data_IF_715040617845
#
_entry.id   IF_715040617845
#
_cell.length_a   1.000
_cell.length_b   1.000
_cell.length_c   1.000
_cell.angle_alpha   90.00
_cell.angle_beta   90.00
_cell.angle_gamma   90.00
#
_symmetry.space_group_name_H-M   'P 1'
#
loop_
_entity.id
_entity.type
_entity.pdbx_description
1 polymer ?
#
# COMPACT_ATOMS: atom_id res chain seq x y z
N UNK A 1 45.12 -101.26 20.11
CA UNK A 1 46.06 -100.12 21.23
C UNK A 1 46.47 -98.94 20.42
N UNK A 2 45.86 -98.16 19.81
CA UNK A 2 46.41 -96.85 20.04
C UNK A 2 45.17 -96.14 19.82
N UNK A 3 44.61 -94.82 21.02
CA UNK A 3 43.66 -94.10 20.91
C UNK A 3 44.03 -93.17 19.98
N UNK A 4 43.32 -92.15 19.16
CA UNK A 4 43.30 -91.24 18.63
C UNK A 4 42.37 -90.06 19.08
N UNK A 5 42.44 -89.10 19.44
CA UNK A 5 41.70 -88.03 19.76
C UNK A 5 41.57 -86.77 19.30
N UNK A 6 40.19 -87.12 18.82
CA UNK A 6 39.94 -85.98 17.86
C UNK A 6 39.39 -84.65 18.25
N UNK A 7 40.27 -83.74 18.12
CA UNK A 7 39.77 -82.41 18.86
C UNK A 7 39.29 -81.56 17.96
N UNK A 8 37.51 -81.50 18.29
CA UNK A 8 36.31 -80.40 17.71
C UNK A 8 36.95 -78.92 18.23
N UNK A 9 37.73 -78.30 17.10
CA UNK A 9 37.85 -76.82 17.27
C UNK A 9 36.32 -76.08 17.02
N UNK A 10 35.67 -75.83 18.21
CA UNK A 10 34.08 -74.87 18.08
C UNK A 10 35.27 -73.58 17.55
N UNK A 11 34.38 -72.61 15.95
CA UNK A 11 34.34 -71.64 15.87
C UNK A 11 33.36 -70.73 16.24
N UNK A 12 33.71 -69.86 17.47
CA UNK A 12 32.32 -68.87 18.04
C UNK A 12 32.39 -67.61 16.84
N UNK A 13 31.56 -67.59 16.16
CA UNK A 13 30.96 -66.74 15.12
C UNK A 13 30.23 -65.46 16.24
N UNK A 14 31.05 -64.82 16.45
CA UNK A 14 30.42 -63.35 17.23
C UNK A 14 30.15 -62.75 15.86
N UNK A 15 28.74 -62.89 16.05
CA UNK A 15 27.96 -61.44 15.08
C UNK A 15 27.88 -60.54 15.83
N UNK A 16 28.50 -59.51 15.22
CA UNK A 16 28.28 -57.98 15.61
C UNK A 16 27.26 -57.59 14.90
N UNK A 17 26.21 -56.68 16.06
CA UNK A 17 24.85 -56.07 15.17
C UNK A 17 25.84 -54.95 15.07
N UNK A 18 25.95 -54.67 13.94
CA UNK A 18 25.83 -53.21 13.60
C UNK A 18 25.10 -52.32 13.04
N UNK A 19 24.92 -51.03 14.32
CA UNK A 19 23.65 -50.65 14.41
C UNK A 19 24.42 -49.44 13.63
N UNK A 20 23.85 -49.38 12.50
CA UNK A 20 23.48 -48.57 11.65
C UNK A 20 22.70 -46.93 12.15
N UNK A 21 23.63 -45.94 13.32
CA UNK A 21 23.28 -44.53 13.63
C UNK A 21 22.71 -43.68 12.48
N UNK A 22 21.37 -43.93 12.01
CA UNK A 22 20.82 -43.08 11.15
C UNK A 22 21.03 -41.43 11.48
N UNK A 23 22.05 -40.69 11.64
CA UNK A 23 21.75 -38.99 11.89
C UNK A 23 21.38 -38.68 11.03
N UNK A 24 19.74 -38.33 11.47
CA UNK A 24 18.51 -37.44 10.77
C UNK A 24 19.33 -36.24 10.31
N UNK A 25 18.96 -36.18 9.11
CA UNK A 25 19.70 -34.53 8.57
C UNK A 25 18.55 -33.24 8.97
N UNK A 26 18.82 -32.78 10.12
CA UNK A 26 17.45 -31.28 10.45
C UNK A 26 18.37 -29.94 10.19
N UNK A 27 17.66 -29.04 10.24
CA UNK A 27 18.29 -27.71 10.28
C UNK A 27 17.43 -26.70 10.95
N UNK A 28 17.63 -25.81 11.31
CA UNK A 28 16.84 -24.71 12.42
C UNK A 28 16.12 -23.67 11.23
N UNK A 29 14.94 -23.81 12.22
CA UNK A 29 14.09 -22.50 11.11
C UNK A 29 13.90 -21.47 12.44
N UNK A 30 13.91 -20.19 11.86
CA UNK A 30 13.69 -19.23 12.37
C UNK A 30 12.09 -18.65 11.84
N UNK A 31 11.83 -18.18 13.05
CA UNK A 31 10.05 -17.28 13.18
C UNK A 31 10.15 -16.15 13.30
N UNK A 32 10.17 -14.80 12.59
CA UNK A 32 10.19 -13.54 13.12
C UNK A 32 8.91 -12.74 12.36
N UNK A 33 8.52 -11.95 13.38
CA UNK A 33 7.35 -10.75 12.77
C UNK A 33 6.81 -10.51 13.83
N UNK A 34 6.05 -9.09 13.40
CA UNK A 34 5.39 -7.91 13.92
C UNK A 34 3.94 -8.38 14.08
N UNK A 35 3.46 -8.33 15.32
CA UNK A 35 1.94 -8.09 15.74
C UNK A 35 1.65 -6.73 15.64
N UNK A 36 0.94 -6.18 15.19
CA UNK A 36 0.68 -4.96 14.89
C UNK A 36 -1.20 -4.86 15.05
N UNK A 37 -1.54 -4.09 16.27
CA UNK A 37 -2.97 -3.76 16.35
C UNK A 37 -3.28 -2.83 15.24
N UNK A 38 -4.34 -3.18 14.32
CA UNK A 38 -5.07 -2.55 13.48
C UNK A 38 -6.79 -2.79 13.55
N UNK A 39 -7.21 -1.36 13.48
CA UNK A 39 -8.81 -1.60 13.88
C UNK A 39 -9.44 -1.78 12.73
N UNK A 40 -9.18 -1.94 11.82
CA UNK A 40 -9.57 -2.39 9.99
C UNK A 40 -8.23 -3.16 9.22
N UNK A 41 -9.34 -4.21 8.34
CA UNK A 41 -8.48 -4.28 7.20
C UNK A 41 -8.72 -3.29 6.38
N UNK A 42 -7.96 -3.47 5.32
CA UNK A 42 -8.02 -3.20 3.40
C UNK A 42 -8.55 -4.15 2.77
N UNK A 43 -9.86 -3.62 2.26
CA UNK A 43 -10.89 -4.90 1.06
C UNK A 43 -9.70 -5.46 0.52
N UNK A 44 -9.91 -6.58 -0.22
CA UNK A 44 -9.01 -6.88 -1.32
C UNK A 44 -8.34 -6.18 -2.35
N UNK A 45 -7.16 -5.64 -2.62
CA UNK A 45 -6.69 -4.99 -3.90
C UNK A 45 -7.11 -3.27 -3.17
N UNK A 46 -7.60 -2.77 -2.22
CA UNK A 46 -8.27 -1.52 -1.67
C UNK A 46 -6.33 -1.33 -1.48
N UNK A 47 -5.20 -1.78 -1.18
CA UNK A 47 -4.14 -0.51 -1.18
C UNK A 47 -3.88 -0.06 -2.20
N UNK A 48 -4.27 -0.37 -3.92
CA UNK A 48 -4.34 0.66 -5.11
C UNK A 48 -5.74 1.17 -5.08
N UNK A 49 -5.26 2.86 -5.23
CA UNK A 49 -6.61 3.45 -5.41
C UNK A 49 -5.98 4.35 -6.71
N UNK A 50 -7.28 4.12 -8.12
CA UNK A 50 -7.23 5.04 -9.50
C UNK A 50 -8.11 5.63 -9.12
N UNK A 51 -7.33 7.16 -9.72
CA UNK A 51 -8.58 7.90 -10.08
C UNK A 51 -8.40 8.40 -11.43
N UNK A 52 -9.64 8.18 -12.17
CA UNK A 52 -9.72 8.37 -13.61
C UNK A 52 -10.39 9.78 -13.48
N UNK A 53 -9.68 10.38 -14.02
CA UNK A 53 -10.37 12.60 -14.69
C UNK A 53 -10.72 12.36 -16.14
N UNK A 54 -10.79 11.02 -16.97
CA UNK A 54 -11.08 11.19 -17.89
C UNK A 54 -11.02 12.16 -19.42
N UNK A 55 -11.43 12.85 -19.84
CA UNK A 55 -11.23 13.73 -20.11
C UNK A 55 -11.42 15.12 -19.63
N UNK A 56 -10.53 16.21 -19.69
CA UNK A 56 -10.67 17.40 -19.21
C UNK A 56 -10.80 18.22 -20.36
N UNK A 57 -11.57 19.62 -20.14
CA UNK A 57 -11.49 20.54 -21.64
C UNK A 57 -10.86 21.74 -20.24
N UNK A 58 -9.84 21.93 -21.38
CA UNK A 58 -9.04 23.11 -21.07
C UNK A 58 -9.62 24.58 -20.65
N UNK A 59 -10.67 24.35 -21.13
CA UNK A 59 -11.56 25.86 -21.01
C UNK A 59 -11.85 25.88 -19.62
N UNK A 60 -12.52 24.58 -19.62
CA UNK A 60 -12.57 24.86 -17.65
C UNK A 60 -11.81 25.17 -16.81
N UNK A 61 -10.61 24.84 -16.79
CA UNK A 61 -9.57 25.42 -15.97
C UNK A 61 -9.02 26.82 -16.29
N UNK A 62 -9.27 27.70 -17.55
CA UNK A 62 -9.02 28.69 -17.79
C UNK A 62 -10.37 29.50 -17.18
N UNK A 63 -11.68 29.02 -17.17
CA UNK A 63 -12.89 29.61 -16.57
C UNK A 63 -12.88 29.48 -15.15
N UNK A 64 -12.32 28.24 -14.55
CA UNK A 64 -12.92 27.69 -13.31
C UNK A 64 -11.60 27.82 -12.22
N UNK A 65 -10.27 27.73 -12.88
CA UNK A 65 -9.53 27.17 -12.32
C UNK A 65 -8.70 25.35 -12.30
N UNK A 66 -10.12 25.25 -11.71
CA UNK A 66 -10.07 23.24 -11.85
C UNK A 66 -10.81 22.91 -12.35
N UNK A 67 -10.87 21.64 -12.77
CA UNK A 67 -11.81 20.14 -13.29
C UNK A 67 -12.97 20.17 -12.47
N UNK A 68 -13.88 19.74 -12.33
CA UNK A 68 -14.99 19.03 -11.59
C UNK A 68 -14.10 18.09 -10.49
N UNK A 69 -14.84 17.79 -9.09
CA UNK A 69 -14.03 16.62 -9.01
C UNK A 69 -14.53 15.41 -9.05
N UNK A 70 -13.54 14.48 -9.24
CA UNK A 70 -14.24 12.92 -8.98
C UNK A 70 -14.00 12.40 -8.00
N UNK A 71 -15.02 11.60 -7.34
CA UNK A 71 -15.05 10.72 -6.11
C UNK A 71 -14.13 9.38 -6.12
N UNK A 72 -13.35 9.40 -4.87
CA UNK A 72 -12.61 8.46 -4.54
C UNK A 72 -12.75 7.86 -3.30
N UNK A 73 -12.35 6.58 -3.35
CA UNK A 73 -12.90 6.16 -1.77
C UNK A 73 -11.31 4.92 -0.77
N UNK A 74 -11.65 5.44 0.30
CA UNK A 74 -10.83 3.66 0.45
C UNK A 74 -12.20 2.93 1.96
N UNK A 75 -12.06 1.43 0.63
CA UNK A 75 -12.89 0.82 1.68
C UNK A 75 -11.86 0.17 2.65
N UNK A 76 -12.85 0.03 4.02
CA UNK A 76 -12.17 -0.86 4.86
C UNK A 76 -13.39 -2.17 5.44
N UNK A 77 -12.85 -3.16 6.06
CA UNK A 77 -13.90 -4.63 6.57
C UNK A 77 -13.34 -4.93 7.85
N UNK A 78 -13.87 -5.57 9.04
CA UNK A 78 -13.45 -6.19 10.01
C UNK A 78 -12.92 -5.12 10.76
N UNK A 79 -13.87 -3.88 11.04
CA UNK A 79 -13.76 -2.92 11.52
C UNK A 79 -13.91 -3.55 13.04
N UNK A 80 -12.99 -2.99 14.05
CA UNK A 80 -13.44 -2.83 15.75
C UNK A 80 -13.34 -2.33 16.31
N UNK A 81 -14.13 -1.29 16.50
CA UNK A 81 -13.78 0.14 17.78
C UNK A 81 -13.45 0.40 18.98
N UNK A 82 -13.01 -0.93 19.34
CA UNK A 82 -12.68 -1.57 20.69
C UNK A 82 -11.28 -1.57 20.88
N UNK A 83 -10.65 -1.54 19.61
CA UNK A 83 -9.71 -1.33 19.18
C UNK A 83 -8.80 -0.04 19.34
N UNK A 84 -9.40 0.42 18.75
CA UNK A 84 -9.39 2.10 18.50
C UNK A 84 -10.62 2.57 17.40
N UNK A 85 -10.66 4.05 18.50
CA UNK A 85 -12.15 4.42 17.90
C UNK A 85 -12.46 5.44 16.82
N UNK A 86 -11.06 6.35 16.49
CA UNK A 86 -11.01 6.91 15.50
C UNK A 86 -9.55 6.46 14.44
N UNK A 87 -10.10 7.05 13.39
CA UNK A 87 -9.21 6.72 12.11
C UNK A 87 -8.93 7.87 11.29
N UNK A 88 -7.86 8.70 10.86
CA UNK A 88 -7.83 9.56 9.91
C UNK A 88 -6.86 8.69 8.81
N UNK A 89 -6.51 9.70 7.49
CA UNK A 89 -5.73 9.49 6.54
C UNK A 89 -5.06 10.39 6.48
N UNK A 90 -3.52 10.33 6.04
CA UNK A 90 -2.52 11.50 5.47
C UNK A 90 -1.81 10.79 3.98
N UNK A 91 -1.97 11.88 3.33
CA UNK A 91 -1.95 11.41 1.89
C UNK A 91 -0.62 12.33 1.71
N UNK A 92 0.25 11.53 0.79
CA UNK A 92 1.56 12.53 0.98
C UNK A 92 1.92 11.82 -0.84
N UNK A 93 2.74 12.80 -1.52
CA UNK A 93 3.28 12.78 -2.89
C UNK A 93 4.60 14.20 -2.61
N UNK A 94 4.76 14.20 -4.31
CA UNK A 94 5.55 15.42 -4.54
C UNK A 94 4.49 16.22 -4.49
N UNK A 95 4.82 17.82 -4.18
CA UNK A 95 4.05 18.64 -3.93
C UNK A 95 4.13 19.72 -5.19
N UNK A 96 3.25 20.41 -5.61
CA UNK A 96 3.65 20.72 -6.80
C UNK A 96 3.69 22.52 -7.05
N UNK A 97 4.88 23.35 -7.69
CA UNK A 97 5.86 23.84 -7.22
C UNK A 97 4.70 25.48 -6.94
N UNK A 98 3.92 25.51 -7.62
CA UNK A 98 2.78 26.55 -7.78
C UNK A 98 1.27 26.21 -7.16
N UNK A 99 0.89 25.30 -6.50
CA UNK A 99 0.00 24.70 -6.29
C UNK A 99 0.16 24.42 -4.93
N UNK A 100 0.17 25.34 -4.05
CA UNK A 100 0.47 24.34 -2.33
C UNK A 100 -0.75 23.41 -2.31
N UNK A 101 -0.30 22.43 -1.36
CA UNK A 101 -1.26 20.92 -0.93
C UNK A 101 -1.74 20.13 -2.12
N UNK A 102 -1.40 20.13 -3.59
CA UNK A 102 -1.22 19.63 -5.09
C UNK A 102 -0.46 18.83 -4.93
N UNK A 103 -0.79 17.40 -5.73
CA UNK A 103 0.29 16.59 -6.51
C UNK A 103 0.74 17.44 -7.44
N UNK A 104 2.05 17.57 -7.47
CA UNK A 104 2.85 17.79 -8.77
C UNK A 104 2.52 16.52 -10.41
N UNK A 105 2.18 16.78 -10.72
CA UNK A 105 2.33 15.36 -12.34
C UNK A 105 3.76 14.69 -12.25
N UNK A 106 3.97 13.42 -12.45
CA UNK A 106 4.94 12.51 -12.60
C UNK A 106 5.47 13.30 -14.15
N UNK A 107 6.90 13.30 -14.09
CA UNK A 107 7.39 13.52 -15.44
C UNK A 107 6.62 12.98 -16.59
N UNK A 108 6.87 14.18 -17.37
CA UNK A 108 5.57 13.88 -18.20
C UNK A 108 6.80 13.34 -19.34
N UNK A 109 5.82 11.84 -20.34
CA UNK A 109 6.37 11.97 -21.47
C UNK A 109 6.47 13.14 -22.55
N UNK A 110 7.22 12.81 -23.77
CA UNK A 110 7.44 13.86 -24.65
C UNK A 110 5.98 14.16 -25.01
N UNK A 111 4.90 15.54 -24.94
CA UNK A 111 3.72 15.65 -25.18
C UNK A 111 2.81 15.51 -24.02
N UNK A 112 3.23 15.19 -22.77
CA UNK A 112 2.10 15.34 -22.10
C UNK A 112 1.32 16.60 -21.36
N UNK A 113 0.86 16.99 -20.58
CA UNK A 113 0.17 17.73 -20.04
C UNK A 113 0.55 18.27 -19.26
N UNK A 114 0.75 19.71 -19.21
CA UNK A 114 1.74 20.45 -18.24
C UNK A 114 1.09 21.60 -17.78
N UNK A 115 0.96 22.34 -16.57
CA UNK A 115 0.59 23.48 -15.97
C UNK A 115 -0.51 23.07 -15.16
N UNK A 116 -0.70 21.89 -14.74
CA UNK A 116 -1.55 21.66 -13.40
C UNK A 116 -1.26 20.59 -12.39
N UNK A 117 -2.00 20.67 -11.54
CA UNK A 117 -1.94 19.86 -10.23
C UNK A 117 -3.15 19.31 -9.75
N UNK A 118 -2.70 17.70 -8.96
CA UNK A 118 -3.91 17.22 -8.20
C UNK A 118 -4.07 18.02 -7.01
N UNK A 119 -5.70 18.38 -6.80
CA UNK A 119 -6.00 18.85 -5.43
C UNK A 119 -6.89 17.88 -5.02
N UNK A 120 -6.94 17.65 -3.45
CA UNK A 120 -7.57 16.98 -2.73
C UNK A 120 -8.61 17.56 -1.95
N UNK A 121 -9.68 16.92 -1.42
CA UNK A 121 -10.76 17.55 -0.50
C UNK A 121 -11.45 15.87 0.09
N UNK A 122 -11.81 16.38 1.65
CA UNK A 122 -12.88 15.52 2.45
C UNK A 122 -13.85 15.42 1.44
N UNK A 123 -14.80 14.58 1.74
CA UNK A 123 -16.22 14.51 0.92
C UNK A 123 -17.14 16.28 1.40
N UNK A 124 -17.06 16.26 2.49
CA UNK A 124 -17.56 17.64 2.74
C UNK A 124 -17.17 18.86 2.76
N UNK A 125 -15.66 18.65 1.26
CA UNK A 125 -15.36 20.23 1.00
C UNK A 125 -14.07 20.49 1.64
N UNK A 126 -13.77 20.09 2.60
CA UNK A 126 -12.57 20.51 3.63
C UNK A 126 -11.27 19.98 2.91
N UNK A 127 -10.28 20.74 2.51
CA UNK A 127 -9.22 20.47 1.55
C UNK A 127 -8.22 19.84 2.12
N UNK A 128 -7.58 18.65 1.64
CA UNK A 128 -6.34 18.09 2.06
C UNK A 128 -5.30 18.36 2.28
N UNK A 129 -4.43 18.58 3.18
CA UNK A 129 -2.92 18.89 2.73
C UNK A 129 -1.77 17.72 2.65
N UNK A 130 -1.52 18.06 2.10
CA UNK A 130 0.05 16.72 1.81
C UNK A 130 0.37 16.96 3.43
N UNK A 131 0.88 15.59 3.66
CA UNK A 131 1.67 15.02 4.97
C UNK A 131 0.80 15.46 5.65
N UNK A 132 -0.34 15.98 5.93
CA UNK A 132 -1.08 16.39 7.38
C UNK A 132 -1.94 15.05 7.24
N UNK A 133 -2.73 14.94 8.41
CA UNK A 133 -3.43 14.15 8.83
C UNK A 133 -5.39 14.68 8.12
N UNK A 134 -5.87 13.94 7.29
CA UNK A 134 -7.60 14.59 7.35
C UNK A 134 -7.62 14.58 8.84
N UNK A 135 -9.36 14.55 8.88
CA UNK A 135 -10.45 14.60 10.09
C UNK A 135 -10.95 13.45 10.66
N UNK A 136 -10.62 13.03 11.99
CA UNK A 136 -10.82 11.96 12.08
C UNK A 136 -12.49 11.61 11.99
N UNK A 137 -12.33 10.05 11.41
CA UNK A 137 -13.68 9.22 11.77
C UNK A 137 -13.99 8.58 12.46
N UNK A 138 -14.85 8.20 13.17
CA UNK A 138 -14.93 7.73 14.07
C UNK A 138 -15.49 6.30 13.43
N UNK A 139 -14.67 4.77 14.40
CA UNK A 139 -14.62 3.70 13.09
C UNK A 139 -15.96 3.08 13.72
N UNK A 140 -16.84 2.24 13.02
CA UNK A 140 -18.10 1.72 12.99
C UNK A 140 -17.30 0.51 12.83
N UNK A 141 -18.16 -0.46 13.83
CA UNK A 141 -18.18 -1.86 13.93
C UNK A 141 -18.39 -2.50 11.90
N UNK A 142 -18.14 -3.64 11.84
CA UNK A 142 -17.83 -4.27 10.03
C UNK A 142 -17.21 -3.58 9.19
N UNK A 143 -17.95 -2.69 8.02
CA UNK A 143 -17.25 -2.43 7.20
C UNK A 143 -17.47 -0.49 7.10
N UNK A 144 -16.36 0.03 6.38
CA UNK A 144 -16.64 1.13 6.56
C UNK A 144 -15.77 1.74 5.09
N UNK A 145 -16.40 3.49 4.98
CA UNK A 145 -16.30 3.84 4.15
C UNK A 145 -15.66 4.97 3.74
N UNK A 146 -13.96 5.50 3.46
CA UNK A 146 -13.48 6.36 3.84
C UNK A 146 -13.99 7.44 2.36
N UNK A 147 -14.78 8.65 2.13
CA UNK A 147 -14.94 9.53 0.90
C UNK A 147 -13.85 10.31 0.68
N UNK A 148 -13.59 10.76 -0.69
CA UNK A 148 -12.67 12.25 -0.68
C UNK A 148 -13.11 12.70 -2.41
N UNK A 149 -12.30 13.59 -2.14
CA UNK A 149 -12.88 14.42 -3.94
C UNK A 149 -11.06 14.60 -4.64
N UNK A 150 -11.29 14.35 -5.77
CA UNK A 150 -10.15 14.59 -6.29
C UNK A 150 -10.45 15.18 -7.67
N UNK A 151 -9.37 16.75 -8.05
CA UNK A 151 -9.97 17.70 -9.12
C UNK A 151 -8.38 17.68 -9.98
N UNK A 152 -8.71 18.73 -11.07
CA UNK A 152 -7.25 18.21 -11.57
C UNK A 152 -7.29 20.68 -11.37
N UNK A 153 -6.10 20.86 -11.09
CA UNK A 153 -5.97 22.58 -10.92
C UNK A 153 -5.01 22.95 -11.73
N UNK A 154 -5.05 24.10 -12.06
CA UNK A 154 -4.50 24.65 -13.19
C UNK A 154 -3.37 25.89 -12.23
N UNK A 155 -2.56 25.89 -12.73
CA UNK A 155 -1.30 26.90 -12.11
C UNK A 155 -1.77 27.56 -12.87
N UNK A 156 -1.46 29.23 -11.34
CA UNK A 156 -2.07 30.61 -11.30
C UNK A 156 -0.99 30.79 -12.47
N UNK A 157 0.11 30.93 -12.70
CA UNK A 157 1.25 31.30 -14.05
C UNK A 157 0.51 31.01 -15.38
N UNK A 158 0.29 29.75 -15.30
CA UNK A 158 0.14 28.96 -16.81
C UNK A 158 -1.31 29.50 -17.05
N UNK A 159 -2.43 29.92 -16.36
CA UNK A 159 -3.71 30.77 -16.28
C UNK A 159 -3.37 31.91 -17.01
N UNK A 160 -2.19 32.57 -16.30
CA UNK A 160 -1.85 34.23 -16.80
C UNK A 160 -1.10 34.18 -17.91
N UNK A 161 -0.63 32.89 -18.49
CA UNK A 161 0.21 33.34 -19.86
C UNK A 161 -0.57 32.36 -20.69
N UNK A 162 -1.40 31.88 -20.49
CA UNK A 162 -2.50 30.90 -21.47
C UNK A 162 -0.95 29.52 -22.02
N UNK A 163 -0.65 29.32 -21.11
CA UNK A 163 0.53 28.07 -21.24
C UNK A 163 -0.05 26.75 -20.87
N UNK A 164 -1.00 26.86 -20.65
CA UNK A 164 -1.43 25.23 -20.89
C UNK A 164 -0.99 24.35 -21.76
N UNK A 165 -0.26 23.23 -21.25
CA UNK A 165 0.04 22.54 -22.59
C UNK A 165 -1.27 21.14 -22.00
N UNK A 166 -1.77 20.67 -23.43
CA UNK A 166 -2.64 19.31 -23.43
C UNK A 166 -1.92 18.04 -24.01
N UNK A 167 -2.63 17.28 -22.94
CA UNK A 167 -1.82 15.58 -22.99
C UNK A 167 -1.66 14.84 -22.00
N UNK A 168 -1.85 13.55 -22.36
CA UNK A 168 -2.10 12.44 -21.08
C UNK A 168 -1.40 13.03 -19.87
N UNK A 169 -1.73 12.45 -18.70
CA UNK A 169 -0.90 13.28 -17.35
C UNK A 169 -1.16 11.93 -16.31
N UNK A 170 -0.20 11.68 -15.08
CA UNK A 170 -0.48 11.34 -14.44
C UNK A 170 0.05 11.71 -12.85
N UNK A 171 -0.23 11.68 -11.84
CA UNK A 171 -0.06 11.99 -10.80
C UNK A 171 0.00 10.93 -9.83
N UNK A 172 1.15 10.79 -8.98
CA UNK A 172 1.21 9.23 -8.13
C UNK A 172 1.23 10.03 -6.41
N UNK A 173 0.64 9.49 -5.45
CA UNK A 173 0.47 9.91 -4.32
C UNK A 173 0.82 8.43 -3.15
N UNK A 174 0.98 8.30 -2.14
CA UNK A 174 1.00 7.56 -0.96
C UNK A 174 -0.04 7.36 0.25
N UNK A 175 -0.65 6.83 0.77
CA UNK A 175 -1.30 7.04 1.69
C UNK A 175 -1.31 6.21 2.97
N UNK A 176 -1.73 6.61 4.35
CA UNK A 176 -1.32 5.93 5.43
C UNK A 176 -2.94 5.84 6.21
N UNK A 177 -2.95 5.07 7.02
CA UNK A 177 -4.05 5.49 7.74
C UNK A 177 -3.60 5.41 9.26
N UNK A 178 -4.49 6.03 10.04
CA UNK A 178 -3.88 6.93 11.36
C UNK A 178 -4.79 6.22 12.42
N UNK A 179 -4.58 5.62 13.17
CA UNK A 179 -5.57 4.98 14.42
C UNK A 179 -5.54 5.65 15.81
N UNK A 180 -6.30 6.17 16.38
CA UNK A 180 -6.61 6.66 17.42
C UNK A 180 -7.61 6.58 18.44
#
# INVERSE_FOLDING_TARGET
MRFTALMAIGVLLLGGTAQADTKLVGGDMYFHGTIRALACSLVPGGDKIEVDFKQIATQDLYLSGRSKPEKFSIQLRDCNPEVFRGISVTFSGREDAELADHLALDSSEQGGASGIGIGMSEEDGTAIRLDESTSVKEITEGSMTLNFLAWVAAEPSAIKNQSLEYGPFSASGTWILNYQ
#
